data_IF_665565870902
#
_entry.id   IF_665565870902
#
_cell.length_a   1.000
_cell.length_b   1.000
_cell.length_c   1.000
_cell.angle_alpha   90.00
_cell.angle_beta   90.00
_cell.angle_gamma   90.00
#
_symmetry.space_group_name_H-M   'P 1'
#
loop_
_entity.id
_entity.type
_entity.pdbx_description
1 polymer ?
#
# COMPACT_ATOMS: atom_id res chain seq x y z
N UNK A 1 -13.91 0.40 2.27
CA UNK A 1 -15.33 0.58 1.84
C UNK A 1 -16.08 0.15 2.80
N UNK A 2 -17.55 0.82 3.17
CA UNK A 2 -17.97 0.27 4.20
C UNK A 2 -18.85 -0.94 4.35
N UNK A 3 -18.67 -1.38 3.24
CA UNK A 3 -19.11 -3.09 3.13
C UNK A 3 -18.44 -4.13 3.78
N UNK A 4 -17.07 -3.57 3.74
CA UNK A 4 -16.11 -4.47 3.90
C UNK A 4 -15.08 -4.10 5.38
N UNK A 5 -15.44 -3.83 6.09
CA UNK A 5 -14.44 -3.51 7.99
C UNK A 5 -13.34 -3.81 7.85
N UNK A 6 -13.69 -5.55 7.92
CA UNK A 6 -12.31 -6.10 8.83
C UNK A 6 -11.38 -6.07 7.42
N UNK A 7 -11.68 -6.03 6.22
CA UNK A 7 -10.56 -5.84 5.40
C UNK A 7 -9.96 -4.69 5.36
N UNK A 8 -10.50 -3.45 5.16
CA UNK A 8 -9.98 -2.01 5.54
C UNK A 8 -9.33 -1.87 6.60
N UNK A 9 -9.99 -2.77 8.15
CA UNK A 9 -8.32 -2.72 9.12
C UNK A 9 -7.44 -3.29 9.13
N UNK A 10 -7.52 -4.26 8.54
CA UNK A 10 -6.57 -5.44 8.30
C UNK A 10 -5.06 -5.07 7.11
N UNK A 11 -5.69 -4.35 6.12
CA UNK A 11 -4.79 -3.67 5.20
C UNK A 11 -4.85 -2.32 5.34
N UNK A 12 -5.17 -1.72 6.03
CA UNK A 12 -4.79 -0.27 6.97
C UNK A 12 -3.48 -0.48 8.09
N UNK A 13 -3.35 -1.90 8.63
CA UNK A 13 -2.57 -2.41 9.44
C UNK A 13 -1.40 -2.82 8.69
N UNK A 14 -1.44 -3.56 7.54
CA UNK A 14 -0.26 -3.87 6.74
C UNK A 14 0.24 -2.80 6.30
N UNK A 15 -0.58 -1.85 5.50
CA UNK A 15 0.16 -0.70 5.50
C UNK A 15 0.74 0.26 6.28
N UNK A 16 0.75 0.18 7.85
CA UNK A 16 1.72 1.14 8.61
C UNK A 16 2.49 -0.04 8.93
N UNK A 17 2.43 -1.39 9.01
CA UNK A 17 3.42 -2.34 9.21
C UNK A 17 4.72 -2.63 8.05
N UNK A 18 4.31 -2.34 6.97
CA UNK A 18 4.72 -1.72 5.49
C UNK A 18 6.04 -0.59 6.21
N UNK A 19 5.54 0.85 6.08
CA UNK A 19 6.45 1.55 6.61
C UNK A 19 7.05 1.71 7.58
N UNK A 20 7.21 1.04 9.14
CA UNK A 20 8.07 0.71 9.65
C UNK A 20 9.27 -0.41 9.30
N UNK A 21 8.94 -1.27 8.68
CA UNK A 21 9.64 -2.41 8.17
C UNK A 21 10.58 -2.07 7.10
N UNK A 22 9.85 -1.48 6.04
CA UNK A 22 10.76 -0.64 5.07
C UNK A 22 11.77 0.24 5.92
N UNK A 23 11.47 1.10 6.60
CA UNK A 23 12.16 1.99 7.89
C UNK A 23 13.00 1.09 8.79
N UNK A 24 12.61 -0.03 9.17
CA UNK A 24 13.89 -0.57 9.81
C UNK A 24 15.15 -1.36 8.86
N UNK A 25 14.78 -1.84 7.29
CA UNK A 25 15.67 -2.06 6.49
C UNK A 25 16.79 -0.93 6.21
N UNK A 26 16.29 0.29 5.85
CA UNK A 26 17.01 1.02 5.67
C UNK A 26 18.18 1.36 6.75
N UNK A 27 17.61 1.21 7.92
CA UNK A 27 18.25 1.31 8.93
C UNK A 27 19.59 0.96 9.72
N UNK A 28 18.91 -0.75 9.33
CA UNK A 28 19.44 -1.81 9.59
C UNK A 28 20.62 -1.89 8.61
N UNK A 29 20.97 -1.27 7.61
CA UNK A 29 21.86 -1.27 6.61
C UNK A 29 21.69 -2.61 5.25
N UNK A 30 20.33 -3.25 5.49
CA UNK A 30 19.90 -4.14 4.79
C UNK A 30 19.45 -3.50 3.37
N UNK A 31 20.47 -3.59 2.58
CA UNK A 31 20.30 -2.84 0.94
C UNK A 31 19.65 -3.89 -0.17
N UNK A 32 20.08 -5.32 0.49
CA UNK A 32 19.65 -6.34 -0.38
C UNK A 32 18.20 -6.68 -0.56
N UNK A 33 17.66 -6.14 0.22
CA UNK A 33 15.42 -6.45 0.01
C UNK A 33 15.30 -5.09 0.11
N UNK A 34 14.25 -5.11 -0.78
CA UNK A 34 13.22 -4.00 -0.64
C UNK A 34 12.29 -4.41 -0.26
N UNK A 35 11.38 -3.60 0.01
CA UNK A 35 9.93 -3.89 0.36
C UNK A 35 8.78 -2.41 -0.43
N UNK A 36 8.18 -3.26 -1.41
CA UNK A 36 7.00 -2.24 -2.39
C UNK A 36 5.99 -2.84 -1.87
N UNK A 37 5.07 -1.54 -1.80
CA UNK A 37 3.92 -1.53 -1.67
C UNK A 37 3.04 -1.44 -2.54
N UNK A 38 1.93 -1.94 -3.50
CA UNK A 38 1.29 -1.94 -4.21
C UNK A 38 -0.46 -1.48 -4.12
N UNK A 39 -0.95 -0.64 -4.30
CA UNK A 39 -2.04 0.45 -4.35
C UNK A 39 -3.29 -0.38 -5.32
N UNK A 40 -3.96 -1.80 -5.09
CA UNK A 40 -5.16 -2.09 -6.35
C UNK A 40 -5.74 -1.60 -6.47
N UNK A 41 -6.36 -1.33 -7.63
CA UNK A 41 -8.06 -1.06 -7.53
C UNK A 41 -9.00 -2.27 -7.49
N UNK A 42 -10.27 -2.13 -7.78
CA UNK A 42 -10.89 -3.47 -8.43
C UNK A 42 -10.72 -3.54 -9.27
N UNK A 43 -10.30 -5.17 -9.53
CA UNK A 43 -10.18 -6.01 -10.42
C UNK A 43 -11.20 -7.12 -11.11
N UNK A 44 -11.46 -7.34 -12.62
CA UNK A 44 -11.94 -7.92 -12.92
C UNK A 44 -11.87 -9.90 -12.42
N UNK A 45 -12.07 -10.08 -11.28
CA UNK A 45 -11.11 -11.69 -10.99
C UNK A 45 -12.77 -12.41 -10.71
N UNK A 46 -13.11 -13.31 -10.35
CA UNK A 46 -14.30 -14.98 -9.83
C UNK A 46 -14.70 -14.16 -9.20
N UNK A 47 -13.76 -13.62 -7.87
CA UNK A 47 -14.19 -13.09 -6.54
C UNK A 47 -15.17 -12.33 -6.07
N UNK A 48 -15.42 -11.81 -7.43
CA UNK A 48 -16.44 -10.68 -7.35
C UNK A 48 -17.80 -11.05 -8.33
N UNK A 49 -18.31 -12.28 -8.11
CA UNK A 49 -19.38 -12.89 -9.30
C UNK A 49 -20.04 -13.66 -8.14
N UNK A 50 -22.17 -13.43 -9.09
CA UNK A 50 -22.76 -13.64 -7.82
C UNK A 50 -22.48 -15.21 -7.04
N UNK A 51 -21.51 -16.17 -7.67
CA UNK A 51 -21.32 -17.26 -6.62
C UNK A 51 -20.67 -17.15 -5.50
N UNK A 52 -19.50 -15.94 -5.49
CA UNK A 52 -18.95 -15.80 -3.92
C UNK A 52 -19.66 -14.74 -3.35
N UNK A 53 -19.96 -13.75 -4.32
CA UNK A 53 -20.66 -12.27 -3.79
C UNK A 53 -22.22 -12.51 -4.26
N UNK A 54 -23.18 -13.38 -3.53
CA UNK A 54 -24.23 -13.57 -4.10
C UNK A 54 -25.40 -12.44 -4.16
N UNK A 55 -24.63 -11.22 -3.79
CA UNK A 55 -25.57 -9.87 -3.66
C UNK A 55 -25.33 -8.63 -4.78
N UNK A 56 -23.80 -9.23 -5.65
CA UNK A 56 -23.27 -8.19 -6.91
C UNK A 56 -24.10 -8.73 -8.01
N UNK A 57 -25.26 -8.22 -8.29
CA UNK A 57 -25.54 -8.91 -9.78
C UNK A 57 -24.22 -8.30 -11.09
N UNK A 58 -23.66 -9.27 -11.68
CA UNK A 58 -22.65 -8.81 -12.74
C UNK A 58 -21.61 -8.65 -12.13
N UNK A 59 -20.68 -9.03 -10.76
CA UNK A 59 -20.19 -8.65 -9.81
C UNK A 59 -18.82 -8.41 -10.77
N UNK A 60 -18.56 -9.48 -11.44
CA UNK A 60 -17.31 -10.01 -12.03
C UNK A 60 -17.20 -8.56 -13.35
N UNK A 61 -17.98 -8.33 -13.73
CA UNK A 61 -17.24 -7.22 -14.82
C UNK A 61 -16.72 -5.90 -13.59
N UNK A 62 -16.85 -5.82 -12.51
CA UNK A 62 -16.23 -4.54 -11.88
C UNK A 62 -14.74 -3.90 -11.68
N UNK A 63 -14.19 -3.65 -11.56
CA UNK A 63 -13.05 -2.34 -11.66
C UNK A 63 -12.46 -2.83 -13.54
N UNK A 64 -10.97 -3.38 -12.76
CA UNK A 64 -10.02 -3.09 -14.27
C UNK A 64 -9.75 -4.70 -14.59
N UNK A 65 -10.05 -4.62 -16.02
CA UNK A 65 -9.43 -6.03 -16.39
C UNK A 65 -8.01 -6.65 -16.22
N UNK A 66 -8.15 -7.56 -15.79
CA UNK A 66 -7.47 -8.54 -15.02
C UNK A 66 -5.55 -8.57 -15.36
N UNK A 67 -6.02 -8.65 -17.17
CA UNK A 67 -4.92 -8.16 -17.80
C UNK A 67 -4.31 -7.13 -18.05
N UNK A 68 -5.08 -6.22 -18.42
CA UNK A 68 -4.20 -4.48 -18.03
C UNK A 68 -4.04 -4.47 -16.69
N UNK A 69 -4.20 -5.08 -15.39
CA UNK A 69 -4.26 -4.85 -14.16
C UNK A 69 -3.01 -5.13 -13.82
N UNK A 70 -2.55 -6.55 -14.29
CA UNK A 70 -1.51 -7.54 -14.71
C UNK A 70 -0.17 -6.81 -15.67
N UNK A 71 -0.23 -6.36 -16.52
CA UNK A 71 0.76 -5.59 -17.15
C UNK A 71 1.05 -4.51 -16.17
N UNK A 72 0.23 -3.73 -16.00
CA UNK A 72 0.00 -2.11 -15.15
C UNK A 72 1.13 -2.49 -14.08
N UNK A 73 0.95 -3.48 -13.31
CA UNK A 73 1.77 -4.02 -12.28
C UNK A 73 2.91 -4.48 -11.85
N UNK A 74 2.92 -5.36 -13.45
CA UNK A 74 4.68 -5.43 -13.34
C UNK A 74 5.72 -4.12 -13.45
N UNK A 75 5.13 -2.99 -14.89
CA UNK A 75 5.24 -2.03 -14.51
C UNK A 75 5.93 -1.46 -13.87
N UNK A 76 4.50 -1.22 -12.36
CA UNK A 76 4.93 -0.69 -11.39
C UNK A 76 6.27 -1.15 -10.77
N UNK A 77 5.93 -2.45 -10.48
CA UNK A 77 6.89 -2.78 -9.98
C UNK A 77 8.69 -2.64 -10.48
N UNK A 78 8.63 -2.66 -11.34
CA UNK A 78 9.41 -2.57 -12.18
C UNK A 78 10.49 -1.00 -12.39
N UNK A 79 9.66 -0.47 -11.54
CA UNK A 79 9.72 1.13 -11.84
C UNK A 79 11.14 1.17 -10.90
N UNK A 80 10.27 1.00 -9.25
CA UNK A 80 11.48 0.88 -8.29
C UNK A 80 10.91 2.18 -6.59
N UNK A 81 10.02 2.65 -7.34
CA UNK A 81 9.41 2.99 -6.67
C UNK A 81 9.19 2.22 -4.78
N UNK A 82 9.03 3.25 -3.48
CA UNK A 82 8.49 2.07 -2.93
C UNK A 82 7.21 2.02 -2.43
N UNK A 83 6.23 2.50 -3.37
CA UNK A 83 5.00 2.29 -3.32
C UNK A 83 4.74 3.03 -4.29
N UNK A 84 3.48 2.25 -5.03
CA UNK A 84 2.64 3.08 -5.81
C UNK A 84 0.92 2.34 -5.90
N UNK A 85 -0.04 3.07 -6.33
CA UNK A 85 -0.91 2.94 -6.99
C UNK A 85 -1.49 2.38 -8.68
N UNK A 86 -2.53 1.81 -8.64
CA UNK A 86 -3.05 1.55 -10.47
C UNK A 86 -4.60 2.21 -10.15
N UNK A 87 -4.67 2.74 -11.23
CA UNK A 87 -6.02 3.59 -10.91
C UNK A 87 -6.55 4.87 -9.80
N UNK A 88 -7.89 4.57 -9.24
CA UNK A 88 -8.27 5.92 -8.39
C UNK A 88 -7.16 5.69 -7.12
N UNK A 89 -6.24 5.32 -7.07
CA UNK A 89 -5.83 5.87 -6.14
C UNK A 89 -4.10 5.91 -6.28
N UNK A 90 -4.54 6.43 -7.55
CA UNK A 90 -2.88 6.91 -7.69
C UNK A 90 -2.62 8.61 -7.49
N UNK A 91 -3.95 9.15 -7.18
CA UNK A 91 -4.21 10.47 -6.23
C UNK A 91 -4.13 10.95 -5.27
N UNK A 92 -3.60 9.70 -4.20
CA UNK A 92 -3.42 9.45 -3.26
C UNK A 92 -1.78 9.78 -2.81
N UNK A 93 -0.69 9.35 -3.99
CA UNK A 93 0.62 9.34 -4.08
C UNK A 93 1.42 9.66 -4.56
N UNK A 94 0.67 11.10 -5.65
CA UNK A 94 0.95 12.28 -6.33
C UNK A 94 1.13 13.16 -5.27
N UNK A 95 2.25 14.02 -5.84
CA UNK A 95 2.62 14.73 -4.69
C UNK A 95 1.25 15.81 -4.43
N UNK A 96 1.00 16.17 -3.22
CA UNK A 96 0.37 16.89 -2.89
C UNK A 96 -1.15 16.06 -2.61
N UNK A 97 -1.02 14.76 -2.72
CA UNK A 97 -1.77 13.83 -2.04
C UNK A 97 -1.41 13.63 -0.67
N UNK A 98 -2.71 12.92 -0.51
CA UNK A 98 -3.41 12.66 0.68
C UNK A 98 -2.16 11.51 1.75
N UNK A 99 -1.57 10.51 0.76
CA UNK A 99 -0.82 9.29 1.22
C UNK A 99 0.38 9.84 1.26
N UNK A 100 1.09 11.01 -0.10
CA UNK A 100 2.51 11.63 -0.23
C UNK A 100 2.73 12.50 1.01
N UNK A 101 1.60 13.29 1.22
CA UNK A 101 1.41 13.37 2.74
C UNK A 101 1.85 13.47 3.99
N UNK A 102 1.16 12.10 4.86
CA UNK A 102 1.64 11.19 5.16
C UNK A 102 2.98 10.82 5.34
N UNK A 103 3.61 9.65 4.38
CA UNK A 103 4.49 9.68 4.24
C UNK A 103 5.53 10.64 5.01
N UNK A 104 5.69 11.68 4.59
CA UNK A 104 6.19 13.18 4.88
C UNK A 104 6.23 13.13 6.43
N UNK A 105 5.10 13.17 6.58
CA UNK A 105 4.70 13.41 8.58
C UNK A 105 5.17 12.37 8.58
N UNK A 106 5.33 10.82 8.39
CA UNK A 106 5.74 9.57 8.91
C UNK A 106 7.32 9.97 9.25
N UNK A 107 7.96 10.50 7.88
CA UNK A 107 9.32 10.48 8.00
C UNK A 107 9.74 11.43 8.82
N UNK A 108 9.27 12.53 8.80
CA UNK A 108 9.67 13.31 10.01
C UNK A 108 9.47 13.25 11.04
N UNK A 109 8.09 12.38 11.69
CA UNK A 109 7.83 11.77 12.96
C UNK A 109 9.25 10.80 13.69
N UNK A 110 9.59 10.19 12.40
CA UNK A 110 10.95 9.62 13.07
C UNK A 110 12.21 9.91 13.47
N UNK A 111 12.41 10.66 12.68
CA UNK A 111 13.58 11.62 13.11
C UNK A 111 13.51 11.97 14.93
N UNK A 112 12.46 12.70 15.06
CA UNK A 112 11.88 12.91 16.03
C UNK A 112 11.54 11.86 17.53
N UNK A 113 11.01 10.87 17.00
CA UNK A 113 11.02 9.61 17.87
C UNK A 113 12.77 9.06 17.91
N UNK A 114 13.45 8.95 17.02
CA UNK A 114 14.63 8.45 17.31
C UNK A 114 15.89 9.92 18.00
N UNK A 115 15.34 11.13 18.08
CA UNK A 115 15.79 11.59 18.98
C UNK A 115 15.55 11.77 20.69
N UNK A 116 14.54 11.52 21.20
CA UNK A 116 13.46 11.05 21.84
C UNK A 116 13.87 10.15 22.52
N UNK A 117 14.14 8.91 21.98
CA UNK A 117 14.69 7.62 22.55
C UNK A 117 15.93 7.35 22.69
N UNK A 118 16.51 8.00 22.17
CA UNK A 118 18.17 7.42 21.90
C UNK A 118 18.99 7.41 23.40
N UNK A 119 17.96 8.49 24.46
CA UNK A 119 18.57 8.27 25.70
C UNK A 119 18.14 7.23 26.06
N UNK A 120 17.02 6.68 25.96
CA UNK A 120 16.78 5.25 26.49
C UNK A 120 17.03 3.64 25.69
N UNK A 121 17.49 4.11 24.29
CA UNK A 121 18.28 3.04 23.96
C UNK A 121 19.86 2.56 23.96
N UNK A 122 19.92 1.25 24.44
CA UNK A 122 21.37 0.55 24.81
C UNK A 122 22.62 0.98 23.31
N UNK A 123 23.50 1.62 23.75
CA UNK A 123 24.59 2.37 22.84
C UNK A 123 25.28 1.32 22.30
#
# INVERSE_FOLDING_TARGET
MIRTPNYNASKSALHTFILNVRQQLREGGCSNVRMVEVFPPAVQTELHDEHHQPDLVNGGEIGMPLGEYIDTMYDGLVKGDDQFAIGPGENLLKEGGWEYQRTQLYEAGQQVLKGSLAKYLKK
#
